data_IF_813860811891
#
_entry.id   IF_813860811891
#
_cell.length_a   1.000
_cell.length_b   1.000
_cell.length_c   1.000
_cell.angle_alpha   90.00
_cell.angle_beta   90.00
_cell.angle_gamma   90.00
#
_symmetry.space_group_name_H-M   'P 1'
#
loop_
_entity.id
_entity.type
_entity.pdbx_description
1 polymer ?
#
# COMPACT_ATOMS: atom_id res chain seq x y z
N UNK A 1 -22.95 -10.13 20.06
CA UNK A 1 -23.35 -10.79 18.59
C UNK A 1 -25.45 -10.34 18.18
N UNK A 2 -25.05 -9.49 17.40
CA UNK A 2 -26.31 -8.51 16.53
C UNK A 2 -27.16 -9.82 16.23
N UNK A 3 -28.81 -9.53 16.41
CA UNK A 3 -29.56 -10.24 16.15
C UNK A 3 -29.99 -9.92 14.44
N UNK A 4 -30.28 -8.98 13.79
CA UNK A 4 -30.12 -9.30 12.68
C UNK A 4 -29.33 -7.92 12.01
N UNK A 5 -29.15 -7.93 10.72
CA UNK A 5 -28.60 -7.28 9.84
C UNK A 5 -29.03 -5.95 9.79
N UNK A 6 -29.88 -5.44 10.34
CA UNK A 6 -30.37 -4.08 10.34
C UNK A 6 -29.85 -3.37 12.07
N UNK A 7 -29.45 -4.51 12.86
CA UNK A 7 -28.93 -3.85 14.08
C UNK A 7 -27.30 -4.00 14.02
N UNK A 8 -26.70 -4.92 12.82
CA UNK A 8 -25.66 -4.62 12.79
C UNK A 8 -25.19 -3.23 11.79
N UNK A 9 -26.00 -2.86 11.15
CA UNK A 9 -25.54 -1.90 10.01
C UNK A 9 -25.82 -0.73 10.62
N UNK A 10 -26.70 -0.47 11.75
CA UNK A 10 -26.74 0.70 12.31
C UNK A 10 -25.84 0.90 13.33
N UNK A 11 -24.80 -0.60 14.13
CA UNK A 11 -23.96 -0.54 15.17
C UNK A 11 -22.82 0.08 13.74
N UNK A 12 -22.59 -0.14 12.91
CA UNK A 12 -21.56 0.02 11.96
C UNK A 12 -21.15 1.09 11.73
N UNK A 13 -22.26 2.14 10.97
CA UNK A 13 -22.83 3.12 10.63
C UNK A 13 -22.76 4.42 11.80
N UNK A 14 -22.92 4.00 12.94
CA UNK A 14 -22.68 4.67 14.16
C UNK A 14 -21.30 5.03 14.59
N UNK A 15 -20.26 3.49 14.37
CA UNK A 15 -18.95 3.74 14.20
C UNK A 15 -18.34 4.76 13.52
N UNK A 16 -18.41 5.33 12.12
CA UNK A 16 -18.34 5.50 11.20
C UNK A 16 -18.30 6.76 11.56
N UNK A 17 -19.46 7.18 12.12
CA UNK A 17 -20.31 8.95 12.42
C UNK A 17 -19.33 9.22 13.53
N UNK A 18 -19.03 8.35 14.40
CA UNK A 18 -17.82 8.78 15.46
C UNK A 18 -16.90 8.64 15.51
N UNK A 19 -16.23 8.29 14.57
CA UNK A 19 -15.08 8.23 14.26
C UNK A 19 -14.91 9.63 14.08
N UNK A 20 -12.93 9.73 15.08
CA UNK A 20 -12.78 11.37 14.36
C UNK A 20 -11.32 11.09 14.33
N UNK A 21 -11.03 11.03 13.38
CA UNK A 21 -9.38 10.64 13.14
C UNK A 21 -8.64 12.25 13.22
N UNK A 22 -7.37 12.62 13.60
CA UNK A 22 -7.09 13.51 14.24
C UNK A 22 -4.95 13.54 13.54
N UNK A 23 -4.37 14.36 12.96
CA UNK A 23 -3.18 14.13 12.68
C UNK A 23 -2.36 14.27 13.60
N UNK A 24 -1.38 12.91 13.51
CA UNK A 24 -0.45 12.97 15.19
C UNK A 24 0.94 13.39 14.80
N UNK A 25 1.33 12.71 13.66
CA UNK A 25 3.08 12.88 12.77
C UNK A 25 2.57 12.32 11.90
N UNK A 26 4.18 12.14 11.40
CA UNK A 26 4.84 11.90 10.09
C UNK A 26 5.85 10.58 10.61
N UNK A 27 5.87 9.87 9.99
CA UNK A 27 7.33 8.96 9.77
C UNK A 27 7.13 8.47 8.52
N UNK A 28 8.63 7.21 8.27
CA UNK A 28 8.91 6.73 7.17
C UNK A 28 7.73 5.34 7.37
N UNK A 29 7.14 4.65 6.75
CA UNK A 29 6.25 3.76 6.16
C UNK A 29 6.99 2.44 6.99
N UNK A 30 8.60 2.39 6.60
CA UNK A 30 8.55 0.90 7.46
C UNK A 30 8.69 0.80 9.07
N UNK A 31 8.79 1.97 9.62
CA UNK A 31 9.13 2.08 10.72
C UNK A 31 7.39 2.30 11.16
N UNK A 32 6.25 2.51 11.04
CA UNK A 32 4.99 2.63 11.52
C UNK A 32 4.37 0.98 10.88
N UNK A 33 4.43 0.99 9.59
CA UNK A 33 4.12 -0.87 9.22
C UNK A 33 4.65 -2.21 9.38
N UNK A 34 4.96 -2.86 10.30
CA UNK A 34 5.75 -3.91 10.16
C UNK A 34 6.04 -5.00 9.56
N UNK A 35 5.29 -4.87 8.72
CA UNK A 35 5.18 -5.52 7.54
C UNK A 35 6.03 -5.28 6.85
N UNK A 36 6.25 -4.02 6.18
CA UNK A 36 7.48 -3.40 5.73
C UNK A 36 8.90 -3.01 5.97
N UNK A 37 9.22 -3.26 7.38
CA UNK A 37 10.19 -3.33 8.02
C UNK A 37 11.49 -4.34 7.40
N UNK A 38 10.97 -5.18 7.16
CA UNK A 38 12.10 -6.24 6.16
C UNK A 38 11.71 -6.39 4.93
N UNK A 39 12.45 -6.64 4.30
CA UNK A 39 12.43 -7.12 2.39
C UNK A 39 12.65 -6.60 1.54
N UNK A 40 12.02 -6.57 0.26
CA UNK A 40 11.52 -5.35 -0.66
C UNK A 40 10.10 -5.75 -1.10
N UNK A 41 9.49 -4.54 -0.37
CA UNK A 41 7.90 -4.70 -0.54
C UNK A 41 7.54 -3.44 -0.66
N UNK A 42 6.82 -3.60 -1.33
CA UNK A 42 5.75 -2.29 -2.13
C UNK A 42 4.24 -2.29 -2.31
N UNK A 43 3.50 -1.40 -1.66
CA UNK A 43 2.68 -1.24 -1.40
C UNK A 43 1.85 -0.67 -2.29
N UNK A 44 0.09 -1.02 -3.26
CA UNK A 44 -0.51 -0.95 -4.41
C UNK A 44 -1.68 -0.58 -3.76
N UNK A 45 -2.44 0.05 -4.80
CA UNK A 45 -4.23 0.71 -4.59
C UNK A 45 -4.98 -0.16 -5.02
N UNK A 46 -5.74 -0.69 -4.67
CA UNK A 46 -6.99 -1.82 -5.35
C UNK A 46 -6.59 -3.13 -4.52
N UNK A 47 -7.71 -4.13 -5.29
CA UNK A 47 -7.44 -5.35 -4.85
C UNK A 47 -6.14 -6.19 -4.74
N UNK A 48 -5.52 -7.22 -4.69
CA UNK A 48 -4.48 -8.15 -4.73
C UNK A 48 -4.52 -8.48 -6.13
N UNK A 49 -3.33 -7.72 -6.98
CA UNK A 49 -2.45 -8.18 -8.43
C UNK A 49 -1.54 -8.54 -8.71
N UNK A 50 -1.09 -9.03 -9.03
CA UNK A 50 0.19 -10.02 -9.91
C UNK A 50 0.96 -9.21 -10.78
N UNK A 51 2.00 -9.05 -10.54
CA UNK A 51 3.37 -7.99 -11.63
C UNK A 51 2.12 -8.14 -13.25
N UNK A 52 2.35 -9.14 -13.43
CA UNK A 52 1.71 -9.73 -14.96
C UNK A 52 0.58 -8.91 -15.31
N UNK A 53 -0.31 -8.37 -14.10
CA UNK A 53 -1.62 -7.98 -14.39
C UNK A 53 -1.62 -6.28 -13.98
N UNK A 54 -0.65 -5.85 -13.31
CA UNK A 54 -0.52 -4.47 -13.68
C UNK A 54 -0.46 -3.62 -14.87
N UNK A 55 -1.49 -2.69 -14.83
CA UNK A 55 -1.14 -1.88 -15.78
C UNK A 55 -0.05 -0.79 -15.78
N UNK A 56 0.52 -0.46 -17.49
CA UNK A 56 1.20 0.43 -17.51
C UNK A 56 1.85 1.49 -16.87
N UNK A 57 1.01 2.37 -16.13
CA UNK A 57 1.10 3.65 -15.32
C UNK A 57 1.61 3.03 -13.91
N UNK A 58 0.91 1.72 -12.92
CA UNK A 58 0.95 1.27 -12.29
C UNK A 58 2.44 0.55 -11.75
N UNK A 59 2.95 -0.27 -13.16
CA UNK A 59 4.01 -0.64 -13.29
C UNK A 59 5.32 0.18 -13.75
N UNK A 60 5.50 1.31 -14.34
CA UNK A 60 6.57 2.80 -14.31
C UNK A 60 6.50 2.68 -12.86
N UNK A 61 5.27 3.21 -12.10
CA UNK A 61 5.49 3.72 -10.52
C UNK A 61 5.93 2.30 -10.10
N UNK A 62 6.25 1.17 -9.95
CA UNK A 62 7.08 0.12 -9.91
C UNK A 62 8.29 0.30 -9.91
N UNK A 63 8.94 0.79 -11.18
CA UNK A 63 9.96 1.11 -11.54
C UNK A 63 10.21 2.21 -10.88
N UNK A 64 9.97 3.43 -10.97
CA UNK A 64 10.55 4.23 -10.30
C UNK A 64 10.42 4.28 -8.49
N UNK A 65 9.75 3.60 -8.13
CA UNK A 65 10.17 3.26 -6.84
C UNK A 65 11.53 2.18 -6.34
N UNK A 66 11.58 1.49 -7.23
CA UNK A 66 12.54 0.70 -6.86
C UNK A 66 13.99 1.41 -7.44
N UNK A 67 13.84 2.38 -8.11
CA UNK A 67 14.75 3.40 -8.25
C UNK A 67 15.03 4.25 -7.22
N UNK A 68 14.03 5.09 -6.39
CA UNK A 68 14.20 5.65 -5.58
C UNK A 68 14.83 4.49 -3.80
N UNK A 69 13.96 3.50 -4.26
CA UNK A 69 14.84 2.65 -2.78
C UNK A 69 15.76 2.14 -3.04
N UNK A 70 16.63 2.49 -4.17
CA UNK A 70 18.07 1.90 -4.69
C UNK A 70 18.23 0.71 -4.47
N UNK A 71 17.29 0.22 -4.95
CA UNK A 71 17.05 -1.54 -5.21
C UNK A 71 18.32 -1.91 -6.58
N UNK A 72 17.64 -0.80 -7.21
CA UNK A 72 18.38 -0.88 -8.55
C UNK A 72 19.19 0.22 -9.49
N UNK A 73 19.63 0.58 -9.83
CA UNK A 73 20.73 1.77 -10.65
C UNK A 73 20.36 1.84 -12.11
N UNK A 74 19.43 0.59 -12.75
CA UNK A 74 18.80 1.18 -14.06
C UNK A 74 17.42 0.75 -14.27
N UNK A 75 16.11 1.40 -15.13
CA UNK A 75 15.01 0.96 -15.24
C UNK A 75 15.01 -0.73 -15.35
N UNK A 76 16.20 -0.74 -15.99
CA UNK A 76 16.45 -2.36 -16.79
C UNK A 76 16.42 -3.45 -15.46
N UNK A 77 17.39 -2.87 -14.67
CA UNK A 77 17.59 -4.03 -13.46
C UNK A 77 16.44 -4.00 -12.89
N UNK A 78 15.77 -2.50 -11.80
CA UNK A 78 14.04 -2.16 -11.85
C UNK A 78 13.50 -3.41 -12.24
N UNK A 79 13.32 -3.30 -13.44
CA UNK A 79 12.22 -4.39 -14.37
C UNK A 79 12.60 -6.14 -14.20
N UNK A 80 13.85 -6.03 -14.34
CA UNK A 80 14.38 -7.47 -14.40
C UNK A 80 14.38 -8.07 -12.60
N UNK A 81 14.08 -7.21 -11.55
CA UNK A 81 13.80 -7.47 -10.10
C UNK A 81 12.42 -7.53 -9.84
N UNK A 82 11.39 -7.14 -10.45
CA UNK A 82 9.94 -7.30 -10.38
C UNK A 82 9.39 -8.57 -11.38
N UNK A 83 10.21 -8.70 -12.72
CA UNK A 83 9.55 -9.58 -13.23
C UNK A 83 10.26 -11.44 -12.49
N UNK A 84 11.51 -11.30 -12.17
CA UNK A 84 11.72 -12.28 -11.32
C UNK A 84 10.56 -12.62 -9.93
N UNK A 85 10.29 -11.58 -9.49
CA UNK A 85 9.48 -11.73 -8.07
C UNK A 85 10.16 -11.38 -7.08
N UNK A 86 10.96 -10.53 -6.84
CA UNK A 86 12.06 -10.48 -5.57
C UNK A 86 11.60 -9.35 -5.25
N UNK A 87 10.52 -8.42 -5.20
CA UNK A 87 9.45 -7.91 -4.76
C UNK A 87 8.02 -8.59 -4.26
N UNK A 88 7.93 -7.93 -3.10
CA UNK A 88 6.71 -8.47 -2.91
C UNK A 88 5.44 -7.32 -3.03
N UNK A 89 4.06 -7.40 -3.39
CA UNK A 89 3.35 -6.64 -3.71
C UNK A 89 2.45 -7.00 -2.33
N UNK A 90 1.80 -5.77 -1.93
CA UNK A 90 0.67 -5.50 -0.77
C UNK A 90 -0.28 -4.83 -0.82
N UNK A 91 -1.23 -5.17 -1.14
CA UNK A 91 -2.89 -4.13 -1.04
C UNK A 91 -2.26 -2.94 0.07
N UNK A 92 -2.32 -1.94 0.14
CA UNK A 92 -2.63 -0.65 0.91
C UNK A 92 -3.86 -1.02 2.46
N UNK A 93 -4.65 -1.73 1.97
CA UNK A 93 -6.09 -2.27 2.70
C UNK A 93 -5.65 -3.37 3.40
N UNK A 94 -4.53 -4.19 3.04
CA UNK A 94 -4.06 -4.83 3.76
C UNK A 94 -3.15 -4.54 5.26
N UNK A 95 -2.67 -3.54 4.87
CA UNK A 95 -1.97 -2.69 6.35
C UNK A 95 -2.15 -1.65 6.86
N UNK A 96 -3.63 -1.55 6.96
CA UNK A 96 -4.63 -0.49 7.45
C UNK A 96 -4.17 1.00 6.91
N UNK A 97 -3.82 0.93 5.61
CA UNK A 97 -3.23 2.32 4.67
C UNK A 97 -4.25 2.35 3.83
N UNK A 98 -4.40 3.63 2.94
CA UNK A 98 -4.40 4.01 1.53
C UNK A 98 -4.20 4.93 0.59
N UNK A 99 -4.23 4.70 -0.84
CA UNK A 99 -3.13 5.34 -1.52
C UNK A 99 -4.12 5.73 -2.60
N UNK A 100 -3.79 7.24 -2.67
CA UNK A 100 -4.39 7.65 -3.96
C UNK A 100 -4.32 7.56 -5.14
N UNK A 101 -5.29 7.72 -6.40
CA UNK A 101 -5.13 6.84 -7.51
C UNK A 101 -3.56 7.32 -8.45
N UNK A 102 -2.95 6.23 -9.13
CA UNK A 102 -1.68 6.35 -9.93
C UNK A 102 -1.21 5.53 -8.82
N UNK A 103 -0.88 5.27 -7.66
CA UNK A 103 -0.51 4.44 -6.07
C UNK A 103 1.27 4.19 -6.62
N UNK A 104 2.37 5.19 -7.26
CA UNK A 104 3.70 4.71 -7.22
C UNK A 104 3.58 3.72 -5.79
N UNK A 105 3.96 2.66 -5.93
CA UNK A 105 3.89 1.64 -4.83
C UNK A 105 5.48 2.03 -3.92
N UNK A 106 5.20 2.92 -3.70
CA UNK A 106 6.00 3.92 -2.43
C UNK A 106 6.52 2.84 -1.20
N UNK A 107 7.84 2.30 -0.96
CA UNK A 107 7.87 2.39 0.31
C UNK A 107 8.11 2.89 1.48
N UNK A 108 8.53 4.49 0.74
CA UNK A 108 8.16 5.92 1.37
C UNK A 108 7.15 6.64 1.07
N UNK A 109 6.02 6.50 0.96
CA UNK A 109 4.94 7.20 1.40
C UNK A 109 5.59 8.42 2.65
N UNK A 110 5.67 9.64 2.88
CA UNK A 110 5.08 9.91 4.13
C UNK A 110 3.37 9.79 4.57
N UNK A 111 3.55 8.97 5.71
CA UNK A 111 1.95 8.71 5.74
C UNK A 111 1.59 9.63 6.24
N UNK A 112 0.61 10.65 6.17
CA UNK A 112 -0.16 11.64 6.43
C UNK A 112 -1.26 10.74 7.51
N UNK A 113 -0.72 10.34 8.58
CA UNK A 113 -1.92 9.98 9.47
C UNK A 113 -2.21 11.31 10.98
#
# INVERSE_FOLDING_TARGET
MYATIEQANAAVIARIREARPHWQDVDLAKNLIPQLAQGRKLLHAGPPVTWAEMSGPVRGACIGACLFEQWAESEQQALALLEKGEIEFIPCHNVSAVGPMGASPRRICRWWW
#
